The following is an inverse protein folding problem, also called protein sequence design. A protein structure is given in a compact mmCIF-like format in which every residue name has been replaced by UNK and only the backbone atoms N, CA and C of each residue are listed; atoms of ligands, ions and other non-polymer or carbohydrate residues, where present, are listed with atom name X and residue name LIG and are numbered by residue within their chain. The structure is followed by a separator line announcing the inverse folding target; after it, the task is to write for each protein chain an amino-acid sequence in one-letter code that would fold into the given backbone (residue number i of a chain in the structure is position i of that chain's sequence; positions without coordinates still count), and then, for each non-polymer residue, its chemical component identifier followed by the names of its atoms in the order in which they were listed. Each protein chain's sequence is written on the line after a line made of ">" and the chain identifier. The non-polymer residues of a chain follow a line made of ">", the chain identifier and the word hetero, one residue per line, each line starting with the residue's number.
data_IF_546940105709
#
_entry.id   IF_546940105709
#
_cell.length_a   1.000
_cell.length_b   1.000
_cell.length_c   1.000
_cell.angle_alpha   90.00
_cell.angle_beta   90.00
_cell.angle_gamma   90.00
#
_symmetry.space_group_name_H-M   'P 1'
#
loop_
_entity.id
_entity.type
_entity.pdbx_description
1 polymer ?
#
# COMPACT_ATOMS: atom_id res chain seq x y z
N UNK A 1 17.76 -18.83 -9.85
CA UNK A 1 16.80 -17.43 -10.59
C UNK A 1 18.13 -16.92 -11.31
N UNK A 2 19.37 -16.48 -11.15
CA UNK A 2 20.17 -15.86 -12.35
C UNK A 2 20.22 -16.93 -13.62
N UNK A 3 20.20 -18.20 -13.05
CA UNK A 3 19.96 -19.18 -14.33
C UNK A 3 18.79 -19.07 -15.36
N UNK A 4 17.80 -18.40 -14.60
CA UNK A 4 16.83 -18.61 -16.10
C UNK A 4 16.49 -17.00 -16.62
N UNK A 5 17.18 -16.40 -16.31
CA UNK A 5 17.64 -14.38 -17.01
C UNK A 5 16.08 -13.62 -16.72
N UNK A 6 15.93 -13.71 -15.32
CA UNK A 6 15.53 -12.91 -14.87
C UNK A 6 15.75 -11.69 -14.42
N UNK A 7 14.87 -10.51 -14.63
CA UNK A 7 15.75 -8.87 -14.41
C UNK A 7 16.02 -8.98 -13.04
N UNK A 8 16.57 -8.33 -12.50
CA UNK A 8 16.73 -7.87 -11.02
C UNK A 8 16.09 -6.60 -11.31
N UNK A 9 15.33 -6.38 -10.42
CA UNK A 9 14.41 -4.65 -10.28
C UNK A 9 14.50 -4.52 -8.35
N UNK A 10 15.17 -3.06 -8.25
CA UNK A 10 15.22 -2.96 -6.70
C UNK A 10 16.55 -2.81 -6.11
N UNK A 11 16.76 -1.61 -5.66
CA UNK A 11 18.11 -1.74 -5.35
C UNK A 11 18.74 -2.18 -3.94
N UNK A 12 17.56 -1.87 -3.07
CA UNK A 12 17.75 -2.58 -1.73
C UNK A 12 17.02 -3.77 -1.35
N UNK A 13 15.95 -3.99 -1.98
CA UNK A 13 15.51 -5.37 -1.95
C UNK A 13 14.96 -6.16 -3.45
N UNK A 14 16.12 -6.61 -3.36
CA UNK A 14 15.68 -7.50 -5.08
C UNK A 14 14.83 -8.42 -5.51
N UNK A 15 14.03 -7.58 -5.72
CA UNK A 15 12.48 -8.51 -6.91
C UNK A 15 13.19 -8.74 -8.37
N UNK A 16 12.72 -10.05 -8.73
CA UNK A 16 13.20 -10.78 -9.63
C UNK A 16 11.91 -10.97 -10.67
N UNK A 17 11.96 -10.05 -11.63
CA UNK A 17 11.11 -9.97 -13.10
C UNK A 17 11.45 -11.36 -13.75
N UNK A 18 10.35 -12.02 -14.30
CA UNK A 18 10.44 -12.98 -15.47
C UNK A 18 9.91 -11.90 -16.65
N UNK A 19 11.10 -12.11 -17.37
CA UNK A 19 10.61 -11.03 -18.45
C UNK A 19 9.52 -12.01 -19.73
N UNK A 20 9.40 -13.16 -19.45
CA UNK A 20 8.49 -13.58 -20.20
C UNK A 20 6.74 -13.49 -19.95
N UNK A 21 6.22 -13.62 -18.46
CA UNK A 21 5.10 -13.81 -17.78
C UNK A 21 5.22 -12.27 -17.11
N UNK A 22 5.96 -11.45 -16.77
CA UNK A 22 6.28 -10.42 -16.23
C UNK A 22 5.62 -10.60 -14.37
N UNK A 23 6.20 -11.59 -13.95
CA UNK A 23 5.84 -12.23 -12.74
C UNK A 23 6.72 -11.93 -12.10
N UNK A 24 6.59 -11.76 -10.67
CA UNK A 24 7.01 -11.17 -9.77
C UNK A 24 7.60 -12.16 -8.67
N UNK A 25 9.26 -12.30 -8.43
CA UNK A 25 9.69 -13.15 -7.31
C UNK A 25 10.58 -12.45 -6.24
N UNK A 26 10.15 -12.50 -4.93
CA UNK A 26 10.62 -11.95 -4.14
C UNK A 26 10.76 -12.76 -3.08
N UNK A 27 11.45 -12.79 -2.54
CA UNK A 27 11.54 -13.65 -0.78
C UNK A 27 11.03 -12.47 0.12
N UNK A 28 10.36 -13.91 0.89
CA UNK A 28 9.26 -13.19 2.45
C UNK A 28 10.37 -12.68 3.24
N UNK A 29 10.09 -11.11 3.83
CA UNK A 29 11.43 -10.37 4.62
C UNK A 29 9.95 -9.80 5.82
N UNK A 30 10.71 -9.22 6.47
CA UNK A 30 10.86 -8.41 7.51
C UNK A 30 11.12 -7.09 7.51
N UNK A 31 10.24 -6.42 7.76
CA UNK A 31 11.35 -4.91 7.70
C UNK A 31 10.70 -4.25 9.23
N UNK A 32 12.04 -3.65 9.71
CA UNK A 32 12.03 -2.45 10.84
C UNK A 32 12.50 -1.34 10.20
N UNK A 33 11.60 -0.43 11.20
CA UNK A 33 11.81 0.90 11.31
C UNK A 33 12.82 1.65 11.45
N UNK A 34 13.86 2.10 11.71
CA UNK A 34 15.16 2.48 12.29
C UNK A 34 15.40 3.82 12.31
N UNK A 35 14.28 4.47 11.40
CA UNK A 35 14.64 6.16 11.23
C UNK A 35 13.44 6.92 10.90
N UNK A 36 13.30 8.03 10.47
CA UNK A 36 12.19 8.89 9.85
C UNK A 36 12.32 8.63 8.10
N UNK A 37 10.91 8.58 7.32
CA UNK A 37 10.86 9.01 6.24
C UNK A 37 11.14 6.64 5.57
N UNK A 38 11.39 7.06 4.14
CA UNK A 38 11.76 5.65 3.58
C UNK A 38 13.15 5.27 3.61
N UNK A 39 14.25 5.65 3.64
CA UNK A 39 15.38 5.33 4.33
C UNK A 39 15.90 4.66 5.82
N UNK A 40 14.79 4.82 6.69
CA UNK A 40 14.13 4.32 7.45
C UNK A 40 14.06 2.91 8.06
N UNK A 41 13.90 1.96 7.04
CA UNK A 41 13.88 0.70 7.07
C UNK A 41 15.42 0.19 6.73
N UNK A 42 15.64 -1.06 7.87
CA UNK A 42 16.17 -2.19 7.80
C UNK A 42 15.23 -3.44 7.23
N UNK A 43 15.76 -3.93 5.73
CA UNK A 43 15.38 -5.20 5.75
C UNK A 43 16.01 -6.40 6.01
N UNK A 44 15.18 -7.16 7.11
CA UNK A 44 15.80 -8.68 7.25
C UNK A 44 14.92 -9.39 6.12
N UNK A 45 16.24 -9.84 5.41
CA UNK A 45 15.96 -10.82 4.70
C UNK A 45 16.27 -12.32 5.15
N UNK A 46 16.05 -12.32 6.14
CA UNK A 46 16.09 -14.10 6.91
C UNK A 46 15.58 -14.90 6.10
N UNK A 47 15.79 -16.01 5.37
CA UNK A 47 15.30 -17.01 4.79
C UNK A 47 14.78 -17.69 5.74
N UNK A 48 14.33 -17.53 7.17
CA UNK A 48 13.84 -17.88 7.77
C UNK A 48 11.94 -17.05 7.99
N UNK A 49 12.00 -15.79 7.96
CA UNK A 49 10.70 -15.74 8.04
C UNK A 49 9.46 -16.18 7.41
N UNK A 50 8.93 -16.41 7.65
CA UNK A 50 7.76 -17.15 7.39
C UNK A 50 6.67 -16.41 6.61
N UNK A 51 5.79 -17.08 5.60
CA UNK A 51 4.55 -16.86 5.29
C UNK A 51 3.91 -15.46 5.60
N UNK A 52 3.72 -16.22 7.02
CA UNK A 52 2.57 -15.56 7.86
C UNK A 52 3.06 -13.73 8.75
N UNK A 53 4.69 -14.03 8.85
CA UNK A 53 5.01 -12.68 9.52
C UNK A 53 5.55 -11.78 8.08
N UNK A 54 5.58 -12.02 6.78
CA UNK A 54 5.09 -11.23 5.64
C UNK A 54 4.10 -10.99 5.27
N UNK A 55 2.54 -11.72 5.11
CA UNK A 55 1.68 -11.33 5.42
C UNK A 55 1.09 -10.44 6.40
N UNK A 56 1.34 -10.92 7.48
CA UNK A 56 1.33 -10.04 8.95
C UNK A 56 1.33 -8.39 8.82
N UNK A 57 2.53 -8.00 7.77
CA UNK A 57 3.21 -6.82 7.49
C UNK A 57 2.76 -6.29 6.46
N UNK A 58 1.48 -6.56 5.30
CA UNK A 58 0.77 -6.27 4.42
C UNK A 58 0.16 -4.78 4.71
N UNK A 59 -0.82 -4.09 4.75
CA UNK A 59 -1.56 -2.81 4.55
C UNK A 59 -2.76 -3.69 4.82
N UNK A 60 -3.46 -4.24 4.20
CA UNK A 60 -5.05 -4.89 4.30
C UNK A 60 -4.98 -5.99 4.12
N UNK A 61 -5.98 -6.44 4.65
CA UNK A 61 -6.27 -7.96 4.91
C UNK A 61 -6.61 -8.67 3.59
N UNK A 62 -7.34 -7.46 2.66
CA UNK A 62 -7.62 -8.00 1.52
C UNK A 62 -6.70 -8.16 0.51
N UNK A 63 -5.10 -7.34 0.76
CA UNK A 63 -3.88 -7.63 0.12
C UNK A 63 -2.75 -8.57 1.14
N UNK A 64 -3.33 -9.51 1.93
CA UNK A 64 -2.66 -10.28 3.07
C UNK A 64 -3.21 -11.84 2.80
N UNK A 65 -3.47 -12.10 1.46
CA UNK A 65 -3.86 -13.42 1.32
C UNK A 65 -2.70 -13.81 0.19
N UNK A 66 -2.51 -15.50 0.41
CA UNK A 66 -1.34 -15.67 -0.81
C UNK A 66 -2.00 -17.17 -1.02
N UNK A 67 -1.63 -17.21 -2.41
CA UNK A 67 -1.77 -18.57 -2.55
C UNK A 67 -0.47 -20.27 -3.01
N UNK A 68 -0.92 -21.08 -2.76
CA UNK A 68 0.16 -22.14 -2.85
C UNK A 68 0.27 -22.81 -4.26
N UNK A 69 1.19 -24.01 -4.38
CA UNK A 69 1.86 -24.22 -5.45
C UNK A 69 0.55 -24.87 -6.33
N UNK A 70 -0.44 -25.58 -5.05
CA UNK A 70 -1.69 -26.69 -5.42
C UNK A 70 -3.30 -25.39 -5.64
N UNK A 71 -2.29 -24.55 -5.35
CA UNK A 71 -3.82 -23.33 -5.43
C UNK A 71 -4.71 -23.35 -4.46
N UNK A 72 -4.24 -23.57 -2.99
CA UNK A 72 -4.94 -23.47 -1.80
C UNK A 72 -5.02 -22.02 -1.35
N UNK A 73 -5.53 -21.22 -0.86
CA UNK A 73 -5.59 -20.16 -0.25
C UNK A 73 -5.04 -19.94 0.94
N UNK A 74 -3.80 -19.11 1.51
CA UNK A 74 -3.51 -19.35 2.81
C UNK A 74 -3.71 -17.31 3.50
N UNK A 75 -4.62 -17.77 3.96
CA UNK A 75 -5.11 -16.16 4.47
C UNK A 75 -5.25 -16.07 5.65
N UNK A 76 -4.33 -16.03 6.92
CA UNK A 76 -4.44 -16.09 8.44
C UNK A 76 -5.02 -15.19 8.83
N UNK A 77 -5.91 -14.19 7.86
CA UNK A 77 -6.00 -12.54 8.67
C UNK A 77 -7.68 -12.44 7.93
N UNK A 78 -8.53 -12.93 7.48
CA UNK A 78 -9.81 -13.27 7.04
C UNK A 78 -10.00 -12.30 5.80
N UNK A 79 -8.73 -12.09 5.35
CA UNK A 79 -8.94 -11.17 3.66
C UNK A 79 -10.03 -11.44 3.02
N UNK A 80 -10.39 -12.66 2.75
CA UNK A 80 -11.41 -13.16 2.21
C UNK A 80 -12.72 -12.98 2.67
N UNK A 81 -13.20 -12.58 3.91
CA UNK A 81 -14.33 -12.55 4.34
C UNK A 81 -14.35 -11.03 4.74
N UNK A 82 -13.16 -10.27 4.60
CA UNK A 82 -13.59 -8.80 4.29
C UNK A 82 -13.62 -8.35 3.03
N UNK A 83 -13.02 -9.29 1.88
CA UNK A 83 -13.89 -9.08 0.51
C UNK A 83 -14.96 -9.26 0.14
N UNK A 84 -15.68 -10.55 0.58
CA UNK A 84 -16.87 -10.33 1.09
C UNK A 84 -17.76 -9.39 1.50
N UNK A 85 -17.27 -9.46 2.68
CA UNK A 85 -18.55 -8.29 3.40
C UNK A 85 -17.62 -6.44 2.84
N UNK A 86 -17.09 -6.16 1.86
CA UNK A 86 -16.51 -5.09 1.48
C UNK A 86 -15.81 -4.14 2.28
N UNK A 87 -15.10 -4.69 3.15
CA UNK A 87 -14.16 -3.91 4.44
C UNK A 87 -13.23 -3.64 3.83
N UNK A 88 -12.36 -2.67 4.16
CA UNK A 88 -10.98 -2.37 3.93
C UNK A 88 -10.31 -2.12 5.28
N UNK A 89 -9.91 -3.31 6.00
CA UNK A 89 -9.61 -3.32 7.25
C UNK A 89 -8.01 -3.82 7.16
N UNK A 90 -7.26 -2.96 7.80
CA UNK A 90 -5.37 -2.83 8.35
C UNK A 90 -5.10 -4.70 8.66
N UNK A 91 -4.06 -5.32 8.53
CA UNK A 91 -4.00 -6.35 8.77
C UNK A 91 -3.40 -6.57 10.36
N UNK A 92 -2.42 -5.55 10.95
CA UNK A 92 -1.87 -5.60 12.04
C UNK A 92 -0.79 -3.79 12.93
N UNK A 93 -0.13 -3.73 13.86
CA UNK A 93 -0.07 -2.67 14.04
C UNK A 93 1.28 -2.24 13.16
N UNK A 94 1.95 -3.20 12.38
CA UNK A 94 2.78 -2.71 11.13
C UNK A 94 2.38 -1.67 10.17
N UNK A 95 0.95 -1.93 10.41
CA UNK A 95 0.21 -0.33 9.51
C UNK A 95 1.13 0.87 9.30
N UNK A 96 1.04 1.04 10.90
CA UNK A 96 1.78 2.83 11.14
C UNK A 96 2.90 2.68 11.04
N UNK A 97 3.78 1.46 10.32
CA UNK A 97 5.16 1.69 9.71
C UNK A 97 5.60 2.55 8.77
N UNK A 98 4.59 2.30 8.16
CA UNK A 98 4.88 2.79 6.74
C UNK A 98 3.37 3.82 6.53
N UNK A 99 3.76 5.29 6.68
CA UNK A 99 2.83 6.51 6.34
C UNK A 99 1.66 6.51 5.01
N UNK A 100 2.56 6.05 3.74
CA UNK A 100 1.81 5.73 3.06
C UNK A 100 0.86 4.68 2.89
N UNK A 101 0.61 4.10 3.47
CA UNK A 101 -0.25 3.32 3.70
C UNK A 101 -2.10 3.83 4.14
N UNK A 102 -1.90 5.40 4.51
CA UNK A 102 -2.96 6.46 4.34
C UNK A 102 -3.74 6.46 2.94
N UNK A 103 -2.41 7.17 2.11
CA UNK A 103 -2.43 7.20 0.78
C UNK A 103 -3.12 5.90 0.06
N UNK A 104 -2.78 4.73 0.42
CA UNK A 104 -3.19 3.48 0.06
C UNK A 104 -4.69 3.00 -0.24
N UNK A 105 -5.17 3.07 1.51
CA UNK A 105 -6.24 3.32 2.06
C UNK A 105 -7.21 3.88 0.94
N UNK A 106 -6.84 5.27 0.97
CA UNK A 106 -7.83 6.60 -0.19
C UNK A 106 -7.86 5.60 -1.32
N UNK A 107 -7.00 5.18 -2.22
CA UNK A 107 -6.65 4.55 -3.35
C UNK A 107 -7.75 3.48 -3.84
N UNK A 108 -7.34 2.67 -2.43
CA UNK A 108 -8.44 1.27 -2.46
C UNK A 108 -9.78 1.47 -2.39
N UNK A 109 -10.10 2.92 -1.52
CA UNK A 109 -11.48 2.75 -1.17
C UNK A 109 -12.22 3.85 -2.35
N UNK A 110 -11.51 4.83 -3.45
CA UNK A 110 -12.00 5.37 -4.41
C UNK A 110 -12.03 4.10 -5.32
N UNK A 111 -11.56 3.18 -5.51
CA UNK A 111 -11.62 1.87 -6.47
C UNK A 111 -12.73 0.95 -6.52
N UNK A 112 -13.04 0.57 -5.13
CA UNK A 112 -13.92 -0.56 -4.72
C UNK A 112 -15.15 0.96 -3.85
N UNK A 113 -15.69 1.12 -5.12
CA UNK A 113 -16.99 1.80 -5.01
C UNK A 113 -18.25 1.55 -3.37
N UNK A 114 -18.03 0.19 -3.19
CA UNK A 114 -19.02 -0.29 -2.53
C UNK A 114 -18.29 -0.90 -0.95
N UNK A 115 -16.99 -0.33 -0.89
CA UNK A 115 -16.12 -0.71 0.16
C UNK A 115 -16.13 0.28 1.44
N UNK A 116 -16.04 -0.34 2.33
CA UNK A 116 -15.88 0.74 3.74
C UNK A 116 -14.56 0.74 4.58
N UNK A 117 -14.44 1.46 4.94
CA UNK A 117 -13.12 1.22 6.04
C UNK A 117 -13.43 1.25 7.35
N UNK A 118 -13.17 0.01 7.95
CA UNK A 118 -13.11 0.29 9.24
C UNK A 118 -13.09 0.74 10.54
N UNK A 119 -13.76 1.04 11.58
CA UNK A 119 -13.04 2.44 12.32
C UNK A 119 -11.82 2.10 13.14
N UNK A 120 -11.58 0.65 13.08
CA UNK A 120 -10.38 0.48 13.78
C UNK A 120 -8.99 0.76 12.80
N UNK A 121 -9.43 0.73 11.40
CA UNK A 121 -8.37 1.15 10.24
C UNK A 121 -8.39 2.64 9.95
N UNK A 122 -9.58 3.52 10.56
CA UNK A 122 -9.66 4.76 10.70
C UNK A 122 -9.04 5.44 11.56
N UNK A 123 -8.84 4.73 12.98
CA UNK A 123 -7.84 5.20 13.67
C UNK A 123 -6.97 5.15 13.44
N UNK A 124 -6.14 3.93 13.54
CA UNK A 124 -4.66 3.88 12.71
C UNK A 124 -4.29 4.78 11.99
N UNK A 125 -5.06 4.88 10.60
CA UNK A 125 -4.70 6.43 9.79
C UNK A 125 -4.66 7.98 10.58
N UNK A 126 -5.89 7.79 11.56
CA UNK A 126 -5.47 9.29 12.52
C UNK A 126 -4.57 9.25 13.01
N UNK A 127 -4.27 8.13 13.69
CA UNK A 127 -2.66 8.12 14.60
C UNK A 127 -1.48 8.78 13.58
N UNK A 128 -1.37 8.15 11.87
CA UNK A 128 -0.58 8.43 11.43
C UNK A 128 -0.72 10.16 10.80
N UNK A 129 -1.49 10.30 10.53
CA UNK A 129 -1.94 11.94 10.33
C UNK A 129 -1.66 12.97 11.17
N UNK A 130 -1.94 12.51 12.40
CA UNK A 130 -1.17 13.15 13.82
C UNK A 130 0.05 12.95 14.69
N UNK A 131 0.71 12.12 13.44
CA UNK A 131 2.23 12.02 13.71
C UNK A 131 2.70 12.93 12.95
N UNK A 132 2.20 13.21 12.05
CA UNK A 132 2.76 14.37 11.06
C UNK A 132 3.91 13.26 9.69
N UNK A 133 3.92 12.31 10.37
CA UNK A 133 4.79 11.25 9.21
C UNK A 133 4.51 11.37 8.11
N UNK A 134 2.79 11.41 7.50
CA UNK A 134 2.83 11.96 6.26
C UNK A 134 3.58 12.91 5.66
N UNK A 135 4.23 13.92 5.52
CA UNK A 135 4.97 15.04 5.40
C UNK A 135 6.30 14.41 4.94
N UNK A 136 6.45 13.60 5.50
CA UNK A 136 7.88 12.72 5.10
C UNK A 136 7.94 11.89 4.07
N UNK A 137 6.80 11.38 3.65
CA UNK A 137 6.63 11.09 2.03
C UNK A 137 7.16 11.85 0.77
N UNK A 138 7.84 10.62 0.25
CA UNK A 138 8.43 11.47 -1.28
C UNK A 138 7.87 11.74 -1.98
N UNK A 139 7.98 13.03 -2.75
CA UNK A 139 6.85 13.18 -4.34
C UNK A 139 6.71 12.11 -5.15
N UNK A 140 7.38 11.26 -5.48
CA UNK A 140 7.42 10.46 -6.38
C UNK A 140 6.12 9.34 -5.57
N UNK A 141 6.17 9.14 -4.26
CA UNK A 141 5.33 8.12 -3.60
C UNK A 141 4.12 8.50 -3.57
N UNK A 142 4.23 9.53 -3.17
CA UNK A 142 2.52 10.15 -3.36
C UNK A 142 2.21 10.09 -4.94
N UNK A 143 3.21 10.60 -5.92
CA UNK A 143 2.32 10.62 -7.00
C UNK A 143 2.24 9.15 -7.77
N UNK A 144 2.90 8.16 -7.43
CA UNK A 144 2.62 6.75 -7.78
C UNK A 144 1.64 6.66 -7.22
N UNK A 145 0.59 6.87 -5.95
CA UNK A 145 -0.63 6.43 -5.64
C UNK A 145 -1.61 7.22 -6.36
N UNK A 146 -1.30 8.52 -6.93
CA UNK A 146 -1.80 9.67 -7.47
C UNK A 146 -2.22 8.41 -9.00
N UNK A 147 -1.28 8.76 -9.67
CA UNK A 147 -1.39 7.57 -11.04
C UNK A 147 -2.09 6.34 -10.79
N UNK A 148 -1.93 5.47 -9.97
CA UNK A 148 -2.59 4.05 -9.47
C UNK A 148 -4.25 4.55 -9.34
N UNK A 149 -4.67 5.80 -9.32
CA UNK A 149 -6.10 5.87 -8.71
C UNK A 149 -7.21 5.70 -9.83
N UNK A 150 -6.07 6.50 -11.12
CA UNK A 150 -6.76 6.72 -12.02
C UNK A 150 -8.02 7.36 -12.54
N UNK A 151 -8.68 7.05 -12.86
CA UNK A 151 -10.11 8.40 -13.03
C UNK A 151 -10.60 8.74 -11.78
N UNK A 152 -10.01 7.81 -10.31
CA UNK A 152 -11.17 8.20 -9.42
C UNK A 152 -10.69 8.94 -8.07
N UNK A 153 -9.77 10.44 -9.07
CA UNK A 153 -9.29 11.15 -8.13
C UNK A 153 -10.38 11.96 -6.83
N UNK A 154 -11.14 12.31 -7.66
CA UNK A 154 -11.88 13.11 -7.14
C UNK A 154 -12.47 12.39 -5.59
N UNK A 155 -12.74 10.92 -5.65
CA UNK A 155 -13.16 9.88 -4.20
C UNK A 155 -11.95 9.88 -3.47
N UNK A 156 -10.67 9.72 -4.38
CA UNK A 156 -9.48 10.03 -3.68
C UNK A 156 -9.33 11.39 -2.56
N UNK A 157 -9.79 12.22 -3.21
CA UNK A 157 -9.04 13.43 -2.89
C UNK A 157 -10.04 13.70 -1.57
N UNK A 158 -11.54 13.53 -2.05
CA UNK A 158 -12.61 13.98 -0.81
C UNK A 158 -11.94 12.93 0.11
N UNK A 159 -11.92 11.34 -0.22
CA UNK A 159 -11.35 10.98 1.34
C UNK A 159 -10.66 11.02 2.07
N UNK A 160 -9.41 11.72 1.14
CA UNK A 160 -8.31 12.42 2.24
C UNK A 160 -8.46 13.41 2.96
N UNK A 161 -9.28 14.86 2.38
CA UNK A 161 -10.39 15.44 3.18
C UNK A 161 -10.90 15.12 3.92
N UNK A 162 -11.77 14.73 4.62
CA UNK A 162 -12.77 13.84 5.35
C UNK A 162 -11.55 13.13 6.58
N UNK A 163 -10.46 12.86 6.40
CA UNK A 163 -9.69 12.05 7.38
C UNK A 163 -8.39 13.14 7.20
N UNK A 164 -8.32 14.25 6.80
CA UNK A 164 -7.31 15.42 7.26
C UNK A 164 -6.38 14.97 6.96
N UNK A 165 -5.92 14.20 5.79
CA UNK A 165 -4.67 13.97 4.67
C UNK A 165 -4.88 14.79 3.72
N UNK A 166 -5.36 15.74 3.14
CA UNK A 166 -5.74 16.41 1.90
C UNK A 166 -4.33 17.44 2.02
N UNK A 167 -3.69 17.79 3.36
CA UNK A 167 -2.42 18.93 3.63
C UNK A 167 -0.89 18.14 3.00
N UNK A 168 -1.40 16.88 2.52
CA UNK A 168 0.11 16.27 1.68
C UNK A 168 0.37 16.40 0.36
N UNK A 169 -1.15 16.94 -0.10
CA UNK A 169 -1.12 17.95 -1.22
C UNK A 169 -1.07 18.83 -1.07
N UNK A 170 -0.34 20.22 -0.89
CA UNK A 170 -0.46 21.43 -0.90
C UNK A 170 -1.01 22.56 -1.61
N UNK A 171 -0.42 21.74 -3.23
CA UNK A 171 -1.85 22.46 -4.21
C UNK A 171 -3.13 22.25 -4.46
N UNK A 172 -3.43 21.00 -4.01
CA UNK A 172 -4.76 20.72 -3.78
C UNK A 172 -5.69 21.74 -3.00
N UNK A 173 -5.23 20.70 -1.73
CA UNK A 173 -5.85 21.50 -0.51
C UNK A 173 -6.09 23.29 -0.24
N UNK A 174 -5.32 24.23 -1.43
CA UNK A 174 -6.06 25.24 -1.51
C UNK A 174 -6.91 25.82 -2.52
N UNK A 175 -7.52 24.85 -2.98
CA UNK A 175 -8.94 24.82 -3.84
C UNK A 175 -8.88 25.19 -4.99
N UNK A 176 -7.76 24.74 -5.78
CA UNK A 176 -7.36 25.00 -7.16
C UNK A 176 -8.87 23.91 -7.84
N UNK A 177 -9.74 23.80 -7.93
CA UNK A 177 -10.20 23.11 -9.01
C UNK A 177 -9.49 22.26 -10.01
N UNK A 178 -8.94 21.22 -9.73
CA UNK A 178 -8.21 20.47 -11.12
C UNK A 178 -9.13 19.69 -11.75
N UNK A 179 -9.10 20.74 -12.84
CA UNK A 179 -9.37 20.02 -14.25
C UNK A 179 -8.24 19.54 -15.06
N UNK A 180 -8.44 18.42 -14.73
CA UNK A 180 -7.22 17.38 -15.36
C UNK A 180 -7.48 17.39 -17.02
N UNK A 181 -7.02 17.99 -17.77
CA UNK A 181 -7.10 18.15 -18.77
C UNK A 181 -6.35 16.63 -19.18
N UNK A 182 -7.17 15.72 -19.71
CA UNK A 182 -6.10 14.73 -20.26
C UNK A 182 -5.76 15.08 -21.39
N UNK A 183 -4.88 14.81 -22.20
CA UNK A 183 -4.70 14.80 -23.88
C UNK A 183 -5.44 14.11 -24.34
N UNK A 184 -6.14 14.47 -25.42
CA UNK A 184 -6.71 13.60 -26.12
C UNK A 184 -5.70 13.25 -26.92
N UNK A 185 -5.88 11.75 -27.49
CA UNK A 185 -5.36 10.95 -28.56
C UNK A 185 -5.83 11.58 -29.95
#
# INVERSE_FOLDING_TARGET
>A
MRAKKFKQVGKDFPVFIDPKTGEEYALARTERKSGHGYTGFEFDTNPNVTLEEDLARRDLTINAIAEDEDGNLIDPFNGQEDIKNKKLRHVSDAFSEDPLRVLRVARFYAKFNDFVVVPETVDKMKEIVESGELEHLTPERKWLEIYKTGEDLDKFFSFLEAHQALHVFPGIAQGTSLKLCYPSD
#
